data_IF_506917188281
#
_entry.id   IF_506917188281
#
_cell.length_a   1.000
_cell.length_b   1.000
_cell.length_c   1.000
_cell.angle_alpha   90.00
_cell.angle_beta   90.00
_cell.angle_gamma   90.00
#
_symmetry.space_group_name_H-M   'P 1'
#
loop_
_entity.id
_entity.type
_entity.pdbx_description
1 polymer ?
#
# COMPACT_ATOMS: atom_id res chain seq x y z
N UNK A 1 5.69 13.88 -19.53
CA UNK A 1 5.29 12.69 -18.39
C UNK A 1 5.08 11.56 -19.79
N UNK A 2 5.58 10.15 -19.99
CA UNK A 2 4.85 9.38 -20.32
C UNK A 2 4.73 7.92 -19.52
N UNK A 3 3.20 7.96 -20.00
CA UNK A 3 2.41 6.86 -18.94
C UNK A 3 2.57 5.66 -19.32
N UNK A 4 2.70 4.43 -18.99
CA UNK A 4 2.09 2.92 -19.46
C UNK A 4 0.70 2.44 -18.79
N UNK A 5 0.25 1.78 -19.49
CA UNK A 5 -1.55 1.45 -19.06
C UNK A 5 -0.99 0.05 -18.95
N UNK A 6 -1.72 -0.56 -17.48
CA UNK A 6 -1.51 -1.85 -17.44
C UNK A 6 -2.84 -2.07 -16.57
N UNK A 7 -3.83 -2.90 -16.90
CA UNK A 7 -5.44 -3.08 -16.80
C UNK A 7 -5.77 -2.02 -16.16
N UNK A 8 -6.05 -0.57 -16.61
CA UNK A 8 -7.09 0.44 -16.14
C UNK A 8 -6.02 1.45 -15.25
N UNK A 9 -5.02 0.46 -14.49
CA UNK A 9 -3.82 1.63 -13.90
C UNK A 9 -3.16 2.46 -14.58
N UNK A 10 -3.11 3.94 -14.67
CA UNK A 10 -2.34 4.39 -15.28
C UNK A 10 -0.79 5.05 -14.15
N UNK A 11 0.59 3.87 -14.93
CA UNK A 11 1.50 4.00 -13.80
C UNK A 11 2.50 5.33 -14.67
N UNK A 12 2.81 5.81 -13.85
CA UNK A 12 3.78 6.85 -14.62
C UNK A 12 4.90 6.10 -14.64
N UNK A 13 6.07 6.40 -15.58
CA UNK A 13 7.23 5.72 -15.69
C UNK A 13 8.26 5.63 -14.41
N UNK A 14 8.68 6.67 -13.71
CA UNK A 14 8.86 6.83 -12.40
C UNK A 14 8.52 5.54 -11.63
N UNK A 15 7.02 5.14 -11.70
CA UNK A 15 6.65 3.96 -10.71
C UNK A 15 7.17 2.82 -11.30
N UNK A 16 6.96 2.94 -12.31
CA UNK A 16 7.65 1.82 -12.97
C UNK A 16 9.03 1.39 -12.91
N UNK A 17 9.81 2.13 -12.67
CA UNK A 17 11.31 2.28 -12.26
C UNK A 17 11.30 1.62 -10.39
N UNK A 18 10.94 2.27 -9.67
CA UNK A 18 10.73 2.07 -8.33
C UNK A 18 9.82 1.17 -8.05
N UNK A 19 8.89 0.50 -8.65
CA UNK A 19 8.29 -1.26 -8.88
C UNK A 19 9.57 -2.09 -9.09
N UNK A 20 10.51 -1.99 -9.89
CA UNK A 20 11.55 -2.59 -10.38
C UNK A 20 12.73 -3.24 -9.51
N UNK A 21 12.46 -2.26 -8.20
CA UNK A 21 13.39 -2.28 -7.47
C UNK A 21 12.96 -3.17 -6.15
N UNK A 22 11.58 -3.55 -6.22
CA UNK A 22 11.04 -4.15 -5.10
C UNK A 22 11.03 -5.71 -5.81
N UNK A 23 11.32 -6.44 -4.41
CA UNK A 23 11.09 -8.01 -4.57
C UNK A 23 9.90 -8.79 -4.57
N UNK A 24 9.54 -9.72 -5.29
CA UNK A 24 8.26 -10.52 -5.17
C UNK A 24 7.17 -9.68 -3.97
N UNK A 25 7.52 -10.29 -2.54
CA UNK A 25 6.98 -10.02 -1.61
C UNK A 25 6.50 -8.19 -1.29
N UNK A 26 7.67 -7.35 -1.51
CA UNK A 26 6.74 -5.81 -1.20
C UNK A 26 6.23 -5.42 -2.62
N UNK A 27 6.07 -5.97 -3.80
CA UNK A 27 5.07 -6.17 -4.76
C UNK A 27 4.06 -6.87 -4.30
N UNK A 28 3.52 -7.79 -4.01
CA UNK A 28 2.38 -8.61 -3.12
C UNK A 28 1.55 -7.61 -2.26
N UNK A 29 2.48 -7.14 -1.56
CA UNK A 29 2.03 -5.70 -0.56
C UNK A 29 1.78 -4.23 -0.89
N UNK A 30 2.51 -4.09 -1.79
CA UNK A 30 1.81 -3.29 -2.38
C UNK A 30 0.29 -3.28 -3.38
N UNK A 31 0.53 -4.38 -4.22
CA UNK A 31 -0.53 -4.49 -5.14
C UNK A 31 -1.93 -5.21 -4.31
N UNK A 32 -1.74 -5.91 -3.06
CA UNK A 32 -2.68 -5.66 -1.79
C UNK A 32 -3.52 -4.16 -1.47
N UNK A 33 -2.05 -3.35 -1.00
CA UNK A 33 -2.87 -1.94 -0.57
C UNK A 33 -3.66 -1.52 -2.03
N UNK A 34 -3.04 -1.80 -3.03
CA UNK A 34 -4.04 -1.15 -4.51
C UNK A 34 -4.99 -1.47 -4.51
N UNK A 35 -5.19 -2.71 -4.49
CA UNK A 35 -6.32 -3.56 -4.52
C UNK A 35 -7.43 -2.81 -3.23
N UNK A 36 -7.07 -2.77 -2.16
CA UNK A 36 -8.13 -2.67 -0.64
C UNK A 36 -8.36 -1.36 -1.06
N UNK A 37 -7.25 -0.48 -1.83
CA UNK A 37 -7.95 1.49 -1.77
C UNK A 37 -9.10 1.19 -2.88
N UNK A 38 -8.80 0.33 -4.25
CA UNK A 38 -9.65 0.64 -5.35
C UNK A 38 -11.12 0.16 -4.53
N UNK A 39 -11.32 -1.32 -4.03
CA UNK A 39 -12.66 -1.94 -3.50
C UNK A 39 -13.51 -0.41 -2.81
N UNK A 40 -12.42 0.24 -2.13
CA UNK A 40 -13.04 1.13 -0.99
C UNK A 40 -13.19 2.36 -1.95
N UNK A 41 -12.83 2.58 -2.86
CA UNK A 41 -12.90 3.71 -3.96
C UNK A 41 -12.44 4.73 -3.04
N UNK A 42 -11.51 5.07 -2.19
CA UNK A 42 -10.83 5.78 -1.73
C UNK A 42 -9.16 5.90 -1.26
N UNK A 43 -8.97 7.14 -1.61
CA UNK A 43 -7.35 7.28 -1.90
C UNK A 43 -6.54 7.09 -0.60
N UNK A 44 -7.44 6.77 0.57
CA UNK A 44 -7.32 6.25 2.26
C UNK A 44 -7.84 4.70 2.15
N UNK A 45 -6.67 4.06 2.78
CA UNK A 45 -7.00 3.03 3.93
C UNK A 45 -6.39 2.79 5.14
N UNK A 46 -7.85 2.42 5.84
CA UNK A 46 -7.20 1.64 7.26
C UNK A 46 -7.18 -0.03 7.35
N UNK A 47 -5.74 -0.04 7.71
CA UNK A 47 -5.65 -1.32 7.50
C UNK A 47 -4.48 -2.01 8.80
N UNK A 48 -4.53 -3.20 9.17
CA UNK A 48 -3.34 -3.51 9.92
C UNK A 48 -2.46 -4.19 9.50
N UNK A 49 -1.12 -4.15 9.83
CA UNK A 49 -0.23 -5.02 9.20
C UNK A 49 -0.47 -6.48 9.47
N UNK A 50 -1.35 -7.18 10.37
CA UNK A 50 -2.06 -8.46 10.23
C UNK A 50 -3.09 -8.52 9.22
N UNK A 51 -4.00 -7.69 9.12
CA UNK A 51 -4.75 -7.82 7.85
C UNK A 51 -4.15 -8.09 6.40
N UNK A 52 -2.74 -7.28 6.26
CA UNK A 52 -2.19 -7.46 4.94
C UNK A 52 -1.85 -8.33 5.09
N UNK A 53 -0.66 -9.24 5.91
CA UNK A 53 -0.15 -10.06 6.28
C UNK A 53 -1.26 -11.84 5.65
N UNK A 54 -2.37 -11.44 6.21
CA UNK A 54 -3.35 -12.63 5.70
C UNK A 54 -3.78 -12.53 4.12
N UNK A 55 -4.21 -11.58 3.55
CA UNK A 55 -3.88 -11.23 2.41
C UNK A 55 -3.17 -11.85 1.29
N UNK A 56 -1.69 -10.95 1.79
CA UNK A 56 -0.67 -11.48 0.99
C UNK A 56 -0.34 -13.06 1.24
N UNK A 57 -0.75 -13.82 2.30
CA UNK A 57 -0.06 -14.92 2.33
C UNK A 57 1.15 -14.76 2.92
N UNK A 58 2.10 -13.93 3.66
CA UNK A 58 3.35 -13.67 3.90
C UNK A 58 3.04 -13.73 5.40
N UNK A 59 4.77 -13.78 6.38
CA UNK A 59 4.60 -13.38 7.84
C UNK A 59 4.31 -11.86 8.17
N UNK A 60 3.82 -11.53 8.84
CA UNK A 60 3.63 -10.70 9.66
C UNK A 60 5.00 -9.59 9.73
N UNK A 61 6.52 -10.21 9.92
CA UNK A 61 7.60 -9.60 9.88
C UNK A 61 8.13 -9.17 8.16
N UNK A 62 7.47 -10.32 7.44
CA UNK A 62 8.28 -9.77 5.85
C UNK A 62 7.02 -8.57 5.53
N UNK A 63 5.79 -8.91 5.74
CA UNK A 63 4.61 -7.60 5.62
C UNK A 63 4.92 -6.06 6.13
N UNK A 64 6.05 -6.12 7.53
CA UNK A 64 6.60 -4.84 8.29
C UNK A 64 7.51 -4.65 7.32
N UNK A 65 8.49 -5.65 6.67
CA UNK A 65 9.65 -4.90 6.57
C UNK A 65 9.23 -4.38 4.61
N UNK A 66 8.34 -5.27 4.10
CA UNK A 66 7.71 -4.44 2.72
C UNK A 66 6.37 -3.52 2.95
N UNK A 67 6.20 -3.12 3.74
CA UNK A 67 5.97 -1.69 4.30
C UNK A 67 6.52 -0.48 4.24
N UNK A 68 7.61 -1.03 5.33
CA UNK A 68 8.86 0.16 5.60
C UNK A 68 9.39 0.15 4.13
N UNK A 69 9.74 -0.75 2.81
CA UNK A 69 10.76 -0.64 1.56
C UNK A 69 9.74 0.33 0.86
N UNK A 70 8.40 0.30 0.97
CA UNK A 70 7.55 0.80 0.08
C UNK A 70 7.42 2.33 0.74
N UNK A 71 7.08 2.50 1.95
CA UNK A 71 7.30 3.70 2.23
C UNK A 71 8.31 4.84 2.27
N UNK A 72 9.62 4.43 2.63
CA UNK A 72 10.69 4.47 2.27
C UNK A 72 11.68 4.53 0.80
N UNK A 73 10.51 4.01 -0.05
CA UNK A 73 10.72 4.27 -1.76
C UNK A 73 9.27 5.53 -2.14
N UNK A 74 8.88 5.82 -1.32
CA UNK A 74 7.96 7.09 -1.60
C UNK A 74 6.85 6.54 -2.37
N UNK A 75 6.16 5.18 -2.31
CA UNK A 75 5.30 4.44 -3.18
C UNK A 75 4.02 4.62 -2.08
N UNK A 76 4.04 4.66 -0.91
CA UNK A 76 3.18 4.91 0.10
C UNK A 76 3.35 5.82 1.12
N UNK A 77 2.23 6.77 1.21
CA UNK A 77 2.65 7.29 2.62
C UNK A 77 1.50 6.43 3.52
N UNK A 78 2.21 6.63 5.00
CA UNK A 78 1.45 6.13 6.19
C UNK A 78 1.31 7.10 6.95
N UNK A 79 -0.14 7.60 7.46
CA UNK A 79 -0.53 8.70 8.73
C UNK A 79 -0.72 7.58 9.92
N UNK A 80 -0.53 8.32 10.62
CA UNK A 80 -0.50 7.72 12.28
C UNK A 80 -1.51 8.55 12.56
N UNK A 81 -2.28 9.47 12.40
CA UNK A 81 -3.61 10.76 12.78
C UNK A 81 -4.42 9.65 13.40
N UNK A 82 -4.12 9.38 14.98
CA UNK A 82 -5.09 9.21 15.93
C UNK A 82 -6.41 9.46 15.79
N UNK A 83 -7.68 9.07 16.01
CA UNK A 83 -8.60 9.66 16.35
C UNK A 83 -9.28 8.76 17.93
N UNK A 84 -9.09 9.19 18.76
CA UNK A 84 -9.11 9.05 20.40
C UNK A 84 -10.59 8.69 20.40
N UNK A 85 -11.61 7.50 20.18
CA UNK A 85 -13.11 7.35 20.72
C UNK A 85 -13.03 5.92 20.51
N UNK A 86 -13.52 5.30 21.20
CA UNK A 86 -13.68 3.98 21.63
C UNK A 86 -12.51 2.77 22.10
N UNK A 87 -12.66 2.59 23.22
CA UNK A 87 -12.33 1.81 24.55
C UNK A 87 -11.40 0.20 23.73
N UNK A 88 -11.70 -0.02 22.36
CA UNK A 88 -11.16 -1.42 22.16
C UNK A 88 -10.39 -1.64 20.52
N UNK A 89 -9.63 -0.41 20.91
CA UNK A 89 -8.62 0.08 19.60
C UNK A 89 -7.43 -0.92 19.06
N UNK A 90 -7.17 -1.52 18.53
CA UNK A 90 -6.13 -2.13 18.04
C UNK A 90 -5.48 -1.39 17.46
N UNK A 91 -4.24 -0.72 16.95
CA UNK A 91 -3.85 0.19 16.22
C UNK A 91 -3.79 -0.30 14.90
N UNK A 92 -4.39 0.65 14.11
CA UNK A 92 -5.09 0.67 12.81
C UNK A 92 -3.99 1.30 11.89
N UNK A 93 -3.32 1.29 10.88
CA UNK A 93 -2.62 2.01 10.35
C UNK A 93 -2.62 2.66 9.24
N UNK A 94 -2.71 3.65 8.75
CA UNK A 94 -3.54 4.52 7.58
C UNK A 94 -2.45 4.83 6.18
N UNK A 95 -3.11 4.12 5.37
CA UNK A 95 -1.67 3.98 4.17
C UNK A 95 -2.49 4.61 3.06
N UNK A 96 -2.02 5.47 2.21
CA UNK A 96 -2.50 5.73 0.82
C UNK A 96 -0.96 5.33 0.10
N UNK A 97 -1.46 5.34 -0.83
CA UNK A 97 -0.47 4.75 -2.33
C UNK A 97 -0.65 6.30 -3.08
N UNK A 98 0.78 6.39 -2.92
CA UNK A 98 1.50 8.53 -3.81
C UNK A 98 1.42 8.57 -5.32
N UNK A 99 1.25 7.35 -6.22
CA UNK A 99 1.67 7.55 -7.30
C UNK A 99 0.84 6.68 -8.13
N UNK A 100 0.07 5.99 -7.87
CA UNK A 100 -1.18 4.96 -8.58
C UNK A 100 -2.52 6.06 -8.76
N UNK A 101 -2.83 6.89 -9.92
CA UNK A 101 -3.93 7.25 -10.43
C UNK A 101 -5.03 5.85 -10.74
N UNK A 102 -6.40 6.41 -9.55
CA UNK A 102 -7.26 5.06 -10.26
C UNK A 102 -7.62 5.43 -11.48
N UNK A 103 -8.26 4.93 -12.39
CA UNK A 103 -8.74 5.46 -13.28
C UNK A 103 -10.16 4.86 -13.76
#
# INVERSE_FOLDING_TARGET
>A
MKVEKYSGLYIDYQLTKDLMLLTGNELKVFWALCGLLQEKGSIYIWTSCQHLSKITNLSIMTTQRALKKLFLAGLIHRSTKYYKKDEKFQAKSIYRVLRVELG
#
